data_IF_047700962280
#
_entry.id   IF_047700962280
#
_cell.length_a   1.000
_cell.length_b   1.000
_cell.length_c   1.000
_cell.angle_alpha   90.00
_cell.angle_beta   90.00
_cell.angle_gamma   90.00
#
_symmetry.space_group_name_H-M   'P 1'
#
loop_
_entity.id
_entity.type
_entity.pdbx_description
1 polymer ?
#
# COMPACT_ATOMS: atom_id res chain seq x y z
N UNK A 1 5.21 11.85 -7.73
CA UNK A 1 6.16 11.72 -5.83
C UNK A 1 6.60 10.44 -5.94
N UNK A 2 7.93 10.26 -6.01
CA UNK A 2 8.12 8.63 -5.50
C UNK A 2 7.27 8.40 -3.62
N UNK A 3 7.28 7.23 -4.15
CA UNK A 3 6.64 6.60 -2.00
C UNK A 3 7.48 5.36 -2.52
N UNK A 4 7.92 5.03 -1.36
CA UNK A 4 8.72 3.92 -1.06
C UNK A 4 7.79 3.01 0.07
N UNK A 5 7.74 1.77 -0.53
CA UNK A 5 6.96 0.85 0.89
C UNK A 5 7.31 -0.40 1.27
N UNK A 6 7.38 -0.59 2.38
CA UNK A 6 7.37 -2.45 2.56
C UNK A 6 6.71 -2.87 2.60
N UNK A 7 7.18 -4.00 1.62
CA UNK A 7 5.87 -4.68 1.57
C UNK A 7 6.31 -6.34 2.72
N UNK A 8 5.62 -6.03 3.63
CA UNK A 8 5.13 -6.82 4.92
C UNK A 8 5.59 -8.30 4.87
N UNK A 9 4.74 -8.93 4.00
CA UNK A 9 4.35 -10.60 3.68
C UNK A 9 5.18 -11.14 2.82
N UNK A 10 6.19 -10.32 2.51
CA UNK A 10 7.91 -10.52 1.29
C UNK A 10 8.89 -9.91 1.90
N UNK A 11 8.82 -9.19 2.87
CA UNK A 11 9.75 -8.66 3.56
C UNK A 11 10.90 -7.90 2.79
N UNK A 12 10.07 -7.06 1.19
CA UNK A 12 11.21 -6.37 0.69
C UNK A 12 10.40 -5.39 0.43
N UNK A 13 11.41 -4.11 -0.20
CA UNK A 13 10.80 -2.69 -0.70
C UNK A 13 10.16 -2.68 -1.82
N UNK A 14 9.45 -1.73 -2.09
CA UNK A 14 8.47 -1.62 -3.44
C UNK A 14 8.38 0.15 -3.24
N UNK A 15 9.04 0.36 -4.32
CA UNK A 15 9.39 2.02 -5.28
C UNK A 15 7.96 2.16 -6.06
N UNK A 16 6.87 3.12 -5.83
CA UNK A 16 6.12 3.68 -7.20
C UNK A 16 6.10 4.86 -7.11
N UNK A 17 6.12 5.21 -8.87
CA UNK A 17 5.79 6.41 -8.76
C UNK A 17 4.13 7.33 -8.97
N UNK A 18 3.93 7.90 -8.36
CA UNK A 18 2.29 8.23 -8.16
C UNK A 18 2.07 9.74 -8.19
N UNK A 19 1.00 10.41 -8.88
CA UNK A 19 0.83 12.19 -7.86
C UNK A 19 0.29 11.72 -6.92
N UNK A 20 0.92 12.84 -6.23
CA UNK A 20 1.11 12.60 -4.55
C UNK A 20 -0.53 13.31 -4.38
N UNK A 21 -1.56 13.69 -4.70
CA UNK A 21 -2.81 14.42 -4.66
C UNK A 21 -3.93 12.90 -4.82
N UNK A 22 -3.26 11.82 -5.49
CA UNK A 22 -3.73 10.81 -5.96
C UNK A 22 -4.58 9.82 -4.35
N UNK A 23 -5.59 9.62 -4.53
CA UNK A 23 -6.52 9.19 -3.07
C UNK A 23 -5.55 7.27 -2.94
N UNK A 24 -5.14 7.09 -1.63
CA UNK A 24 -4.52 5.79 -0.99
C UNK A 24 -5.04 4.75 -1.88
N UNK A 25 -6.40 4.74 -1.68
CA UNK A 25 -6.72 3.44 -3.02
C UNK A 25 -6.42 3.43 -3.96
N UNK A 26 -5.92 4.47 -4.77
CA UNK A 26 -5.42 4.31 -6.25
C UNK A 26 -3.95 3.70 -5.74
N UNK A 27 -3.22 3.34 -4.83
CA UNK A 27 -2.08 3.26 -4.96
C UNK A 27 -2.10 1.57 -5.17
N UNK A 28 -3.25 0.77 -4.41
CA UNK A 28 -3.79 -0.47 -4.34
C UNK A 28 -3.83 -0.93 -5.61
N UNK A 29 -4.04 -0.51 -6.46
CA UNK A 29 -4.50 -0.48 -7.76
C UNK A 29 -3.26 -0.61 -8.48
N UNK A 30 -2.18 0.91 -8.53
CA UNK A 30 -1.22 0.31 -9.05
C UNK A 30 -0.49 -0.23 -8.62
N UNK A 31 -0.43 -0.53 -7.71
CA UNK A 31 0.47 -2.00 -7.32
C UNK A 31 -0.04 -3.45 -7.65
N UNK A 32 -1.25 -3.48 -8.13
CA UNK A 32 -1.38 -4.71 -9.24
C UNK A 32 -1.27 -4.50 -10.43
N UNK A 33 -1.69 -3.53 -11.49
CA UNK A 33 -1.05 -3.16 -12.05
C UNK A 33 0.80 -3.56 -12.32
N UNK A 34 1.39 -3.01 -11.58
CA UNK A 34 2.53 -3.44 -11.14
C UNK A 34 3.26 -5.11 -10.87
N UNK A 35 1.80 -5.69 -10.79
CA UNK A 35 2.40 -7.39 -10.48
C UNK A 35 2.77 -7.80 -8.81
N UNK A 36 2.42 -6.75 -8.46
CA UNK A 36 3.49 -6.58 -6.78
C UNK A 36 2.46 -7.30 -5.61
N UNK A 37 1.00 -7.16 -6.34
CA UNK A 37 -0.42 -7.74 -5.61
C UNK A 37 -0.97 -8.65 -6.85
N UNK A 38 -1.85 -9.47 -6.43
CA UNK A 38 -2.52 -10.66 -7.09
C UNK A 38 -3.75 -9.69 -7.32
N UNK A 39 -4.44 -10.02 -8.34
CA UNK A 39 -5.88 -9.62 -9.23
C UNK A 39 -7.11 -10.06 -8.20
N UNK A 40 -6.84 -11.28 -7.43
CA UNK A 40 -7.50 -12.07 -6.25
C UNK A 40 -7.21 -11.24 -4.66
N UNK A 41 -6.24 -10.13 -4.33
CA UNK A 41 -5.84 -10.06 -3.60
C UNK A 41 -5.90 -8.30 -3.10
N UNK A 42 -6.47 -7.93 -2.04
CA UNK A 42 -6.02 -6.73 -1.91
C UNK A 42 -5.19 -6.03 -0.93
N UNK A 43 -5.24 -4.99 -0.56
CA UNK A 43 -4.06 -4.71 0.71
C UNK A 43 -4.14 -3.51 1.78
N UNK A 44 -3.60 -3.56 2.84
CA UNK A 44 -4.30 -2.89 3.98
C UNK A 44 -2.69 -1.84 3.93
N UNK A 45 -2.74 -0.58 3.48
CA UNK A 45 -1.74 0.62 3.79
C UNK A 45 -1.80 1.23 4.57
N UNK A 46 -0.87 1.35 5.09
CA UNK A 46 -0.42 2.78 6.77
C UNK A 46 1.06 2.85 7.14
N UNK A 47 1.39 2.63 8.29
CA UNK A 47 2.74 2.99 8.87
C UNK A 47 3.23 1.42 9.81
N UNK A 48 4.38 1.35 9.38
CA UNK A 48 4.80 0.51 10.34
C UNK A 48 4.69 0.28 11.68
N UNK A 49 4.12 -0.29 12.48
CA UNK A 49 4.09 -0.41 14.21
C UNK A 49 5.35 -1.11 14.85
N UNK A 50 5.63 -2.16 14.16
CA UNK A 50 6.48 -3.27 14.16
C UNK A 50 7.16 -4.48 13.50
N UNK A 51 7.93 -5.22 13.56
CA UNK A 51 8.01 -6.24 12.41
C UNK A 51 6.84 -7.16 11.82
N UNK A 52 5.42 -7.23 12.65
CA UNK A 52 4.70 -7.74 12.10
C UNK A 52 3.21 -6.85 11.46
N UNK A 53 3.13 -5.77 12.43
CA UNK A 53 1.63 -5.19 12.22
C UNK A 53 2.00 -3.54 11.59
N UNK A 54 0.52 -3.30 10.90
CA UNK A 54 0.85 -2.26 10.02
C UNK A 54 -0.05 -1.38 10.97
N UNK A 55 -0.10 0.09 11.40
CA UNK A 55 -0.98 0.77 11.99
C UNK A 55 -1.72 1.62 10.48
N UNK A 56 -3.29 1.93 10.83
CA UNK A 56 -3.86 2.53 9.40
C UNK A 56 -3.87 4.23 9.81
N UNK A 57 -3.43 4.80 8.72
CA UNK A 57 -3.44 6.09 8.70
C UNK A 57 -4.48 6.63 8.20
N UNK A 58 -5.58 7.61 8.72
CA UNK A 58 -7.09 8.13 7.94
C UNK A 58 -6.04 9.49 7.23
N UNK A 59 -5.48 8.77 6.08
CA UNK A 59 -4.65 9.66 4.76
C UNK A 59 -5.75 9.89 3.49
N UNK A 60 -6.29 11.07 3.20
CA UNK A 60 -6.77 11.08 2.44
C UNK A 60 -6.10 10.80 1.18
N UNK A 61 -4.75 11.26 0.84
CA UNK A 61 -3.78 11.10 -0.20
C UNK A 61 -2.44 10.52 -0.02
N UNK A 62 -1.65 10.31 -0.78
CA UNK A 62 -0.63 10.22 -0.60
C UNK A 62 0.73 11.14 -0.24
N UNK A 63 0.44 12.35 -0.19
CA UNK A 63 1.00 13.50 1.02
C UNK A 63 0.73 13.40 1.90
N UNK A 64 -0.55 13.40 2.47
CA UNK A 64 -0.52 13.31 3.58
C UNK A 64 -0.33 12.15 4.23
N UNK A 65 -0.34 10.81 3.61
CA UNK A 65 0.70 9.25 4.52
C UNK A 65 2.06 9.57 4.12
N UNK A 66 2.37 10.61 3.39
CA UNK A 66 4.06 10.60 3.44
C UNK A 66 4.44 11.35 4.30
N UNK A 67 3.43 12.51 4.65
CA UNK A 67 3.92 13.60 5.93
C UNK A 67 4.02 13.16 7.06
N UNK A 68 2.60 11.88 7.36
CA UNK A 68 2.34 11.34 8.30
C UNK A 68 3.47 10.25 8.92
N UNK A 69 3.75 9.55 7.96
CA UNK A 69 5.19 8.96 8.15
C UNK A 69 6.13 9.77 8.20
N UNK A 70 6.73 10.76 7.34
CA UNK A 70 7.74 11.55 7.97
C UNK A 70 7.45 12.16 9.46
N UNK A 71 6.95 12.74 9.93
CA UNK A 71 6.57 13.62 11.25
C UNK A 71 6.45 12.17 12.35
N UNK A 72 6.12 11.17 12.31
CA UNK A 72 6.60 9.97 13.00
C UNK A 72 7.74 9.29 13.08
N UNK A 73 8.98 9.32 11.95
CA UNK A 73 9.55 8.55 11.36
C UNK A 73 9.27 7.17 11.35
N UNK A 74 8.45 6.97 10.55
CA UNK A 74 7.57 5.69 10.48
C UNK A 74 7.71 5.21 9.27
N UNK A 75 8.00 4.12 8.82
CA UNK A 75 7.90 3.20 7.72
C UNK A 75 6.61 2.44 6.83
N UNK A 76 6.26 3.80 5.86
CA UNK A 76 4.98 3.03 5.02
C UNK A 76 5.13 1.52 4.91
N UNK A 77 4.11 0.98 4.91
CA UNK A 77 4.18 -0.40 4.64
C UNK A 77 2.39 -0.73 4.46
N UNK A 78 2.25 -2.23 3.23
CA UNK A 78 1.10 -2.60 3.12
C UNK A 78 1.81 -4.36 3.35
N UNK A 79 0.53 -4.85 3.76
CA UNK A 79 -0.01 -6.06 4.14
C UNK A 79 -1.56 -6.77 3.10
N UNK A 80 -1.07 -7.87 2.40
CA UNK A 80 -2.24 -8.22 1.48
C UNK A 80 -3.24 -9.25 2.20
N UNK A 81 -4.66 -9.40 1.34
CA UNK A 81 -5.42 -10.37 2.30
C UNK A 81 -5.82 -10.44 0.69
N UNK A 82 -6.42 -12.17 1.11
CA UNK A 82 -7.12 -13.00 -0.22
C UNK A 82 -8.56 -12.39 -0.08
N UNK A 83 -8.86 -11.83 -1.34
CA UNK A 83 -10.33 -11.41 -1.67
C UNK A 83 -11.31 -12.33 -2.07
N UNK A 84 -11.93 -12.57 -1.06
CA UNK A 84 -12.76 -13.76 -0.46
C UNK A 84 -14.23 -13.88 -1.91
N UNK A 85 -14.57 -14.39 -2.89
CA UNK A 85 -15.62 -14.54 -3.50
C UNK A 85 -15.14 -13.65 -4.81
N UNK A 86 -13.29 -13.62 -5.23
CA UNK A 86 -12.94 -12.90 -6.40
C UNK A 86 -13.47 -14.33 -7.12
N UNK A 87 -14.21 -14.06 -8.68
CA UNK A 87 -14.47 -14.02 -9.52
C UNK A 87 -13.65 -13.32 -10.78
N UNK A 88 -12.39 -14.24 -11.29
CA UNK A 88 -12.19 -13.18 -12.90
C UNK A 88 -13.04 -12.88 -13.35
N UNK A 89 -12.85 -11.70 -14.14
CA UNK A 89 -14.37 -11.32 -15.36
C UNK A 89 -13.64 -12.67 -16.35
N UNK A 90 -14.84 -13.52 -17.02
CA UNK A 90 -14.46 -14.62 -17.87
C UNK A 90 -14.30 -13.39 -19.16
N UNK A 91 -13.67 -13.91 -19.49
CA UNK A 91 -12.78 -12.83 -21.16
C UNK A 91 -13.58 -13.74 -22.06
#
# INVERSE_FOLDING_TARGET
>A
MQIKLLDLDNGREVVVEMDGRAHVVDLIQRLRELGVIRPNETAMLGVLMDSRRIAYVPAANLEQLAAYARQRNAVIAFRRFPIHGYAPPQR
#
